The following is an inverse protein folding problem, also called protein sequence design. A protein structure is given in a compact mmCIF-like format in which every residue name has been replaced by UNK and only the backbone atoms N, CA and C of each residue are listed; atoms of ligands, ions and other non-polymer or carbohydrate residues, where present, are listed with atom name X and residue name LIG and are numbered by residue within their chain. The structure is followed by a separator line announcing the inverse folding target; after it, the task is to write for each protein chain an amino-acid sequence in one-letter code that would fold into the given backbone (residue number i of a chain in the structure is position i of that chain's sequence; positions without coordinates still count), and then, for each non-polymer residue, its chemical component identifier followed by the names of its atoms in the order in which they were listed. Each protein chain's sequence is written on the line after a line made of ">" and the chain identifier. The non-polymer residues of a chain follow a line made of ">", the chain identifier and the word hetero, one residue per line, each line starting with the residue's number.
data_IF_669469906082
#
_entry.id   IF_669469906082
#
_cell.length_a   1.000
_cell.length_b   1.000
_cell.length_c   1.000
_cell.angle_alpha   90.00
_cell.angle_beta   90.00
_cell.angle_gamma   90.00
#
_symmetry.space_group_name_H-M   'P 1'
#
loop_
_entity.id
_entity.type
_entity.pdbx_description
1 polymer ?
#
# COMPACT_ATOMS: atom_id res chain seq x y z
N UNK A 1 2.80 -11.68 -2.39
CA UNK A 1 1.22 -11.54 -1.21
C UNK A 1 0.34 -12.34 -2.67
N UNK A 2 -0.20 -13.34 -1.94
CA UNK A 2 -1.62 -14.02 -3.33
C UNK A 2 -2.97 -13.48 -2.59
N UNK A 3 -2.72 -12.60 -3.93
CA UNK A 3 -4.20 -11.94 -3.89
C UNK A 3 -5.09 -12.27 -4.39
N UNK A 4 -5.72 -13.95 -4.89
CA UNK A 4 -6.32 -15.18 -4.68
C UNK A 4 -7.15 -15.11 -3.62
N UNK A 5 -6.41 -14.74 -2.37
CA UNK A 5 -7.24 -14.94 -1.19
C UNK A 5 -8.30 -14.38 -0.71
N UNK A 6 -8.55 -12.99 -1.72
CA UNK A 6 -9.59 -11.93 -1.36
C UNK A 6 -10.79 -12.78 -2.26
N UNK A 7 -11.82 -13.27 -1.13
CA UNK A 7 -12.67 -13.24 -1.97
C UNK A 7 -13.54 -12.29 -2.49
N UNK A 8 -14.06 -12.40 -4.08
CA UNK A 8 -14.12 -11.58 -4.93
C UNK A 8 -13.85 -9.84 -5.06
N UNK A 9 -12.81 -10.30 -5.27
CA UNK A 9 -11.42 -9.10 -4.99
C UNK A 9 -11.82 -7.85 -6.25
N UNK A 10 -12.49 -8.73 -7.30
CA UNK A 10 -13.07 -7.40 -8.36
C UNK A 10 -14.25 -6.72 -7.64
N UNK A 11 -14.84 -7.15 -6.69
CA UNK A 11 -15.99 -6.31 -5.58
C UNK A 11 -15.53 -5.67 -4.92
N UNK A 12 -14.42 -5.90 -4.29
CA UNK A 12 -14.19 -5.03 -3.00
C UNK A 12 -13.13 -3.83 -3.57
N UNK A 13 -12.34 -4.31 -4.96
CA UNK A 13 -11.95 -2.89 -5.36
C UNK A 13 -12.11 -1.66 -6.05
N UNK A 14 -13.48 -2.66 -6.96
CA UNK A 14 -14.49 -1.60 -7.06
C UNK A 14 -15.34 -0.96 -5.86
N UNK A 15 -15.76 -1.52 -4.96
CA UNK A 15 -16.15 -0.76 -3.84
C UNK A 15 -15.55 0.66 -3.16
N UNK A 16 -13.88 0.19 -3.38
CA UNK A 16 -13.02 1.38 -2.73
C UNK A 16 -13.20 2.11 -4.07
N UNK A 17 -12.93 1.71 -5.38
CA UNK A 17 -13.05 2.83 -6.22
C UNK A 17 -14.36 3.60 -6.33
N UNK A 18 -15.51 3.43 -6.01
CA UNK A 18 -16.92 3.47 -6.11
C UNK A 18 -16.89 4.58 -4.66
N UNK A 19 -16.07 4.63 -3.51
CA UNK A 19 -16.17 4.96 -2.70
C UNK A 19 -14.90 6.65 -3.19
N UNK A 20 -14.07 6.42 -3.85
CA UNK A 20 -12.75 7.21 -4.74
C UNK A 20 -13.24 8.35 -5.02
N UNK A 21 -14.04 7.59 -6.23
CA UNK A 21 -15.55 8.58 -7.12
C UNK A 21 -16.20 9.61 -6.90
N UNK A 22 -16.77 8.95 -5.38
CA UNK A 22 -17.99 9.70 -5.09
C UNK A 22 -17.12 10.89 -4.05
N UNK A 23 -16.03 10.73 -3.37
CA UNK A 23 -15.13 11.45 -2.76
C UNK A 23 -15.07 12.78 -3.45
N UNK A 24 -15.05 14.23 -3.12
CA UNK A 24 -15.22 15.37 -3.50
C UNK A 24 -13.86 15.32 -4.14
N UNK A 25 -13.46 14.80 -5.30
CA UNK A 25 -11.85 15.28 -5.08
C UNK A 25 -11.24 15.95 -5.81
N UNK A 26 -10.29 16.97 -5.18
CA UNK A 26 -9.72 17.51 -5.49
C UNK A 26 -8.45 17.74 -6.13
N UNK A 27 -8.45 17.43 -7.78
CA UNK A 27 -6.65 17.31 -8.27
C UNK A 27 -5.92 17.82 -7.54
N UNK A 28 -5.95 19.59 -7.56
CA UNK A 28 -5.00 20.38 -6.94
C UNK A 28 -4.49 20.36 -5.60
N UNK A 29 -5.17 19.82 -4.48
CA UNK A 29 -5.04 19.40 -3.57
C UNK A 29 -4.31 18.14 -3.05
N UNK A 30 -4.60 16.40 -3.96
CA UNK A 30 -4.51 15.51 -3.80
C UNK A 30 -3.47 14.75 -4.60
N UNK A 31 -2.48 14.18 -3.57
CA UNK A 31 -1.51 13.27 -4.49
C UNK A 31 -2.16 11.63 -4.79
N UNK A 32 -2.97 11.48 -3.82
CA UNK A 32 -3.24 10.06 -3.76
C UNK A 32 -4.65 9.89 -2.34
N UNK A 33 -4.97 8.85 -2.49
CA UNK A 33 -6.47 8.47 -1.67
C UNK A 33 -5.84 7.15 -0.95
N UNK A 34 -6.12 6.98 0.37
CA UNK A 34 -5.72 6.38 1.14
C UNK A 34 -6.91 5.61 1.84
N UNK A 35 -7.12 4.53 2.22
CA UNK A 35 -7.68 3.82 3.16
C UNK A 35 -7.46 2.92 3.67
N UNK A 36 -8.15 3.27 5.12
CA UNK A 36 -7.82 2.27 5.96
C UNK A 36 -8.19 0.84 6.63
N UNK A 37 -7.86 0.02 7.67
CA UNK A 37 -8.37 -1.09 8.51
C UNK A 37 -10.00 -1.42 8.16
N UNK A 38 -10.75 -0.60 8.85
CA UNK A 38 -12.19 0.08 9.18
C UNK A 38 -12.74 0.15 7.46
N UNK A 39 -12.14 0.41 6.59
CA UNK A 39 -13.03 0.53 5.17
C UNK A 39 -12.27 -0.35 4.62
N UNK A 40 -11.42 -1.57 4.66
CA UNK A 40 -10.83 -2.45 4.28
C UNK A 40 -11.55 -4.02 5.29
N UNK A 41 -12.82 -4.14 5.87
CA UNK A 41 -12.75 -4.99 6.23
C UNK A 41 -13.10 -6.30 5.53
N UNK A 42 -13.86 -6.44 4.43
CA UNK A 42 -14.07 -7.10 3.28
C UNK A 42 -12.69 -8.24 2.96
N UNK A 43 -11.83 -7.49 3.26
CA UNK A 43 -10.26 -7.93 2.75
C UNK A 43 -9.08 -7.99 3.48
N UNK A 44 -9.13 -7.56 5.43
CA UNK A 44 -8.35 -7.47 5.92
C UNK A 44 -7.48 -8.60 6.66
N UNK A 45 -8.68 -9.77 6.84
CA UNK A 45 -8.08 -10.39 7.55
C UNK A 45 -7.37 -11.64 6.33
N UNK A 46 -7.90 -11.97 5.10
CA UNK A 46 -7.59 -12.71 4.16
C UNK A 46 -5.92 -11.98 3.81
N UNK A 47 -6.36 -10.43 3.65
CA UNK A 47 -4.57 -9.70 3.42
C UNK A 47 -4.03 -10.34 4.93
N UNK A 48 -3.97 -9.81 5.89
CA UNK A 48 -3.26 -10.70 7.05
C UNK A 48 -2.48 -11.85 7.00
N UNK A 49 -3.16 -12.97 6.77
CA UNK A 49 -3.05 -13.57 6.73
C UNK A 49 -1.77 -14.60 5.43
N UNK A 50 -2.15 -13.48 4.49
CA UNK A 50 -1.56 -14.07 3.22
C UNK A 50 0.02 -12.60 3.69
N UNK A 51 0.16 -11.99 4.21
CA UNK A 51 1.23 -10.97 5.00
C UNK A 51 2.02 -11.73 6.07
N UNK A 52 1.25 -12.27 6.75
CA UNK A 52 2.53 -13.06 8.31
C UNK A 52 2.60 -14.54 7.37
N UNK A 53 1.52 -14.95 6.45
CA UNK A 53 2.27 -16.31 5.58
C UNK A 53 3.57 -15.71 5.16
N UNK A 54 3.68 -14.83 4.82
CA UNK A 54 5.00 -14.46 4.29
C UNK A 54 5.84 -13.70 4.78
N UNK A 55 6.45 -13.09 5.85
CA UNK A 55 6.85 -12.44 6.24
C UNK A 55 7.07 -13.01 7.94
N UNK A 56 5.80 -13.75 8.15
CA UNK A 56 5.91 -14.01 9.86
C UNK A 56 4.97 -13.12 10.86
N UNK A 57 5.12 -13.27 11.82
CA UNK A 57 4.29 -12.74 12.58
C UNK A 57 4.21 -10.64 12.71
N UNK A 58 3.26 -10.62 12.36
CA UNK A 58 3.32 -8.82 12.52
C UNK A 58 2.39 -8.34 13.32
N UNK A 59 2.71 -7.34 14.67
CA UNK A 59 2.01 -7.06 15.49
C UNK A 59 1.82 -6.02 15.25
N UNK A 60 0.93 -5.10 15.96
CA UNK A 60 -0.04 -3.97 15.58
C UNK A 60 -0.05 -3.34 13.89
N UNK A 61 -0.92 -4.70 13.28
CA UNK A 61 -0.46 -4.15 11.88
C UNK A 61 -1.72 -3.14 11.38
N UNK A 62 -1.14 -2.45 10.27
CA UNK A 62 -2.17 -1.14 9.92
C UNK A 62 -1.78 -1.90 8.10
N UNK A 63 -3.13 -1.73 7.77
CA UNK A 63 -3.39 -2.49 6.44
C UNK A 63 -3.81 -0.77 5.60
N UNK A 64 -3.03 -0.41 4.46
CA UNK A 64 -3.78 0.84 3.54
C UNK A 64 -3.61 0.90 2.60
N UNK A 65 -4.58 1.12 1.86
CA UNK A 65 -4.90 0.99 0.18
C UNK A 65 -4.36 2.48 -0.26
N UNK A 66 -3.56 2.38 -1.25
CA UNK A 66 -3.34 4.04 -2.08
C UNK A 66 -4.01 3.45 -3.28
N UNK A 67 -4.64 5.04 -4.07
CA UNK A 67 -5.52 5.01 -5.03
C UNK A 67 -4.52 6.00 -5.62
N UNK A 68 -3.78 6.16 -6.94
CA UNK A 68 -3.63 6.98 -7.87
C UNK A 68 -3.97 7.37 -9.44
N UNK A 69 -4.85 8.07 -8.76
CA UNK A 69 -5.50 8.34 -10.39
C UNK A 69 -4.39 8.93 -11.68
N UNK A 70 -4.99 8.88 -12.77
CA UNK A 70 -4.01 9.45 -13.61
C UNK A 70 -3.53 10.78 -13.51
N UNK A 71 -2.04 11.42 -13.72
CA UNK A 71 -1.55 12.56 -13.32
C UNK A 71 -0.88 12.40 -11.93
N UNK A 72 -1.46 11.75 -10.91
CA UNK A 72 -1.32 12.05 -9.24
C UNK A 72 0.50 11.07 -9.35
N UNK A 73 1.31 11.84 -8.37
CA UNK A 73 2.00 11.07 -7.60
C UNK A 73 2.57 11.51 -6.32
N UNK A 74 3.23 11.41 -5.80
CA UNK A 74 3.90 11.31 -4.14
C UNK A 74 5.18 11.97 -4.45
N UNK A 75 5.81 12.60 -3.87
CA UNK A 75 7.57 12.96 -4.14
C UNK A 75 8.16 12.25 -3.32
N UNK A 76 9.53 12.58 -3.52
CA UNK A 76 10.69 11.59 -3.38
C UNK A 76 10.33 12.10 -1.33
N UNK A 77 10.25 10.91 -0.74
CA UNK A 77 10.19 11.20 0.86
C UNK A 77 10.54 10.12 1.61
N UNK A 78 10.81 10.30 3.01
CA UNK A 78 11.29 9.11 3.78
C UNK A 78 9.96 9.13 4.92
N UNK A 79 9.49 7.61 5.25
CA UNK A 79 8.27 7.06 6.12
C UNK A 79 9.36 8.05 7.36
N UNK A 80 8.64 8.51 8.11
CA UNK A 80 8.94 8.98 9.76
C UNK A 80 8.21 7.95 10.58
N UNK A 81 6.93 7.43 10.14
CA UNK A 81 6.01 6.71 10.55
C UNK A 81 5.78 7.64 12.15
N UNK A 82 5.57 8.88 12.33
CA UNK A 82 5.70 9.44 13.76
C UNK A 82 4.08 8.94 13.92
N UNK A 83 3.11 8.90 13.32
CA UNK A 83 1.72 8.51 14.06
C UNK A 83 1.55 7.02 14.64
N UNK A 84 1.76 6.51 13.45
CA UNK A 84 1.93 5.31 13.79
C UNK A 84 2.61 4.79 15.10
N UNK A 85 4.19 5.31 15.32
CA UNK A 85 4.59 5.32 16.13
C UNK A 85 4.05 5.76 17.48
N UNK A 86 3.84 6.62 17.99
CA UNK A 86 2.80 7.93 19.28
C UNK A 86 1.39 6.53 19.28
N UNK A 87 0.78 6.36 18.14
CA UNK A 87 -0.36 5.45 18.67
C UNK A 87 -0.25 4.51 19.18
N UNK A 88 0.75 3.37 18.46
CA UNK A 88 1.30 2.52 19.04
C UNK A 88 2.39 2.46 20.04
N UNK A 89 3.01 3.33 20.85
CA UNK A 89 4.27 3.70 21.91
C UNK A 89 5.21 2.88 21.29
N UNK A 90 5.93 2.91 19.91
CA UNK A 90 6.60 1.75 19.60
C UNK A 90 8.41 2.50 19.31
N UNK A 91 9.51 2.34 20.02
CA UNK A 91 10.63 2.73 19.81
C UNK A 91 11.66 2.14 18.61
N UNK A 92 11.20 0.82 18.25
CA UNK A 92 11.85 -0.05 17.70
C UNK A 92 11.73 0.33 15.99
N UNK A 93 12.81 -0.54 14.75
CA UNK A 93 12.37 -0.61 13.94
C UNK A 93 11.28 -1.17 13.45
N UNK A 94 9.93 -0.09 12.38
CA UNK A 94 8.78 -0.41 12.06
C UNK A 94 9.17 -1.66 10.57
N UNK A 95 8.36 -2.31 10.40
CA UNK A 95 8.18 -3.14 9.01
C UNK A 95 7.18 -2.24 8.12
N UNK A 96 7.52 -2.66 6.97
CA UNK A 96 6.32 -1.88 5.86
C UNK A 96 7.20 -2.57 4.58
N UNK A 97 5.49 -3.20 4.39
CA UNK A 97 5.63 -4.08 2.96
C UNK A 97 4.55 -3.38 2.11
N UNK A 98 5.13 -3.08 0.59
CA UNK A 98 4.11 -2.75 -0.27
C UNK A 98 3.83 -3.43 -1.04
N UNK A 99 2.26 -4.10 -1.75
CA UNK A 99 2.11 -5.15 -2.79
C UNK A 99 1.51 -4.06 -3.92
N UNK A 100 1.47 -4.74 -5.33
CA UNK A 100 0.95 -3.96 -6.19
C UNK A 100 0.04 -4.80 -6.35
N UNK A 101 -1.62 -4.36 -6.52
CA UNK A 101 -2.81 -4.76 -6.74
C UNK A 101 -3.27 -5.20 -7.88
N UNK A 102 -2.65 -4.38 -9.23
CA UNK A 102 -2.58 -4.97 -10.73
C UNK A 102 -1.19 -4.78 -10.96
N UNK A 103 -1.35 -5.87 -12.24
CA UNK A 103 -0.12 -6.03 -13.13
C UNK A 103 0.13 -4.53 -13.44
N UNK A 104 1.46 -4.04 -13.58
CA UNK A 104 2.23 -2.50 -14.27
C UNK A 104 1.65 -2.26 -15.24
N UNK A 105 1.02 -1.51 -15.58
CA UNK A 105 0.52 -0.53 -16.59
C UNK A 105 1.25 0.48 -17.31
N UNK A 106 1.67 1.35 -18.48
CA UNK A 106 2.16 2.27 -19.16
C UNK A 106 2.10 3.71 -18.42
N UNK A 107 3.51 3.90 -18.05
CA UNK A 107 3.12 5.33 -16.73
C UNK A 107 3.18 5.22 -15.12
N UNK A 108 2.10 3.95 -15.14
CA UNK A 108 2.78 3.97 -13.45
C UNK A 108 4.24 3.45 -13.25
N UNK A 109 4.78 3.79 -12.39
CA UNK A 109 6.15 3.42 -11.66
C UNK A 109 6.07 3.86 -9.74
N UNK A 110 7.04 3.42 -9.33
CA UNK A 110 7.24 3.07 -8.24
C UNK A 110 8.86 3.31 -7.85
N UNK A 111 9.29 4.24 -7.32
CA UNK A 111 10.77 4.36 -6.79
C UNK A 111 11.31 4.12 -5.31
N UNK A 112 12.09 2.81 -5.22
CA UNK A 112 12.93 2.63 -3.94
C UNK A 112 14.45 2.79 -3.60
N UNK A 113 14.88 3.72 -2.96
CA UNK A 113 16.27 4.16 -3.39
C UNK A 113 16.54 4.60 -5.11
N UNK A 114 17.19 3.29 -5.47
CA UNK A 114 18.11 3.65 -7.06
C UNK A 114 16.76 3.00 -7.79
N UNK A 115 16.36 1.99 -7.26
CA UNK A 115 15.46 0.88 -7.83
C UNK A 115 13.99 1.70 -8.44
N UNK A 116 13.77 1.73 -9.84
CA UNK A 116 12.45 1.68 -10.57
C UNK A 116 11.59 0.59 -10.42
N UNK A 117 10.57 0.40 -9.70
CA UNK A 117 9.62 -0.59 -10.06
C UNK A 117 8.74 -0.20 -11.43
N UNK A 118 8.59 -1.37 -12.66
CA UNK A 118 8.15 -1.70 -13.19
C UNK A 118 7.42 -3.00 -13.73
N UNK A 119 7.11 -3.19 -15.10
CA UNK A 119 6.50 -4.36 -15.33
C UNK A 119 6.39 -5.45 -14.02
N UNK A 120 5.86 -4.78 -12.46
CA UNK A 120 5.41 -6.07 -11.69
C UNK A 120 4.03 -6.01 -11.88
N UNK A 121 3.88 -7.60 -11.49
CA UNK A 121 2.51 -8.18 -11.74
C UNK A 121 1.68 -7.99 -10.31
N UNK A 122 0.33 -9.10 -10.35
CA UNK A 122 -0.25 -8.76 -8.84
C UNK A 122 0.08 -9.23 -7.93
N UNK A 123 0.08 -8.80 -7.05
CA UNK A 123 0.80 -9.54 -5.91
C UNK A 123 1.96 -9.63 -5.71
N UNK A 124 2.94 -9.19 -6.64
CA UNK A 124 4.33 -8.89 -6.15
C UNK A 124 4.37 -7.34 -5.19
N UNK A 125 5.23 -8.10 -4.22
CA UNK A 125 5.36 -7.51 -2.47
C UNK A 125 6.75 -7.16 -2.79
N UNK A 126 7.27 -5.78 -2.20
CA UNK A 126 8.38 -5.08 -1.96
C UNK A 126 8.88 -4.78 -0.63
N UNK A 127 9.26 -5.34 0.34
CA UNK A 127 9.97 -4.63 1.32
C UNK A 127 10.47 -3.48 1.34
N UNK A 128 9.81 -2.18 1.99
CA UNK A 128 10.75 -0.54 2.44
C UNK A 128 11.14 -0.52 3.66
N UNK A 129 12.39 -0.58 3.14
CA UNK A 129 13.18 -0.31 4.49
C UNK A 129 12.82 1.38 5.22
N UNK A 130 12.89 1.16 6.17
CA UNK A 130 12.36 2.42 6.80
C UNK A 130 13.26 4.33 6.13
N UNK A 131 14.84 3.73 6.09
CA UNK A 131 15.62 4.68 6.04
C UNK A 131 15.59 5.00 4.48
N UNK A 132 14.76 4.01 3.74
CA UNK A 132 15.08 4.03 1.73
C UNK A 132 14.10 5.40 1.65
N UNK A 133 14.42 6.10 0.77
CA UNK A 133 13.57 7.21 0.14
C UNK A 133 12.81 6.52 -1.21
N UNK A 134 11.90 7.28 -1.08
CA UNK A 134 11.33 6.90 -2.18
C UNK A 134 10.03 7.49 -3.09
N UNK A 135 9.55 7.07 -3.66
CA UNK A 135 8.46 7.76 -4.31
C UNK A 135 7.64 7.05 -5.46
N UNK A 136 6.09 7.15 -5.91
CA UNK A 136 5.45 7.00 -6.52
C UNK A 136 4.83 7.83 -7.62
N UNK A 137 3.89 7.24 -8.64
CA UNK A 137 3.18 8.11 -9.48
C UNK A 137 2.69 7.20 -10.30
N UNK A 138 1.52 8.08 -11.20
CA UNK A 138 0.76 7.22 -12.28
C UNK A 138 0.94 8.45 -13.16
N UNK A 139 1.86 8.51 -14.59
CA UNK A 139 1.19 9.15 -15.71
C UNK A 139 0.56 8.26 -16.63
N UNK A 140 -0.25 7.12 -16.45
CA UNK A 140 -0.64 6.45 -17.21
C UNK A 140 -2.27 6.63 -17.38
N UNK A 141 -3.05 6.03 -17.76
CA UNK A 141 -4.60 6.17 -18.09
C UNK A 141 -5.66 5.63 -16.98
N UNK A 142 -5.20 4.69 -16.44
CA UNK A 142 -5.54 4.07 -15.42
C UNK A 142 -5.30 3.78 -13.72
N UNK A 143 -6.06 3.90 -12.98
CA UNK A 143 -5.82 3.94 -11.70
C UNK A 143 -4.37 2.97 -11.74
N UNK A 144 -3.59 3.56 -10.39
CA UNK A 144 -2.36 2.83 -9.71
C UNK A 144 -2.99 2.37 -8.88
N UNK A 145 -3.12 0.91 -8.36
CA UNK A 145 -3.46 0.55 -6.88
C UNK A 145 -2.27 -0.36 -6.39
N UNK A 146 -2.28 0.36 -5.03
CA UNK A 146 -1.10 -0.27 -3.88
C UNK A 146 -1.92 -0.53 -2.81
N UNK A 147 -0.86 -2.03 -2.01
CA UNK A 147 -1.78 -1.82 -0.92
C UNK A 147 -0.43 -1.61 0.48
N UNK A 148 -0.30 -1.31 1.08
CA UNK A 148 1.07 -1.16 2.26
C UNK A 148 0.29 -1.96 3.50
N UNK A 149 0.74 -2.41 4.12
CA UNK A 149 0.96 -3.18 5.63
C UNK A 149 2.17 -2.53 6.54
N UNK A 150 2.05 -1.99 7.59
CA UNK A 150 2.93 -1.34 8.34
C UNK A 150 2.93 -2.09 9.70
N UNK A 151 3.80 -2.69 10.39
CA UNK A 151 3.59 -3.17 11.94
C UNK A 151 5.00 -3.11 11.96
N UNK A 152 5.09 -3.89 13.68
CA UNK A 152 6.93 -4.50 14.06
C UNK A 152 6.90 -6.56 13.79
N UNK A 153 7.81 -6.46 13.13
CA UNK A 153 8.03 -7.73 13.34
C UNK A 153 8.28 -8.60 14.77
N UNK A 154 7.69 -9.62 14.67
CA UNK A 154 7.95 -10.76 16.06
C UNK A 154 9.55 -11.00 15.68
N UNK A 155 10.74 -10.33 16.40
CA UNK A 155 11.75 -11.33 16.27
C UNK A 155 11.36 -12.69 17.43
N UNK A 156 11.78 -13.76 16.11
CA UNK A 156 11.49 -15.16 17.24
C UNK A 156 12.99 -15.12 18.24
N UNK A 157 12.54 -14.87 19.55
CA UNK A 157 13.65 -14.91 20.45
C UNK A 157 14.35 -16.53 20.19
#
# INVERSE_FOLDING_TARGET
>A
VNLSMIQDKEKAFKKLFDVWMKSNWNLENSTYFEFYDEELEDFYQPLMKAYQGKFGEILNPQLRVFVMAPMQHLGLHFDTFSTYRDKHHIKGPIFRAMTFVSDWEWGHYSLIGNNVLHQYKAGDTVHIQQDVPHCGGNLGFNPKITMNITGVMHESI
#
